data_IF_415960555119
#
_entry.id   IF_415960555119
#
_cell.length_a   1.000
_cell.length_b   1.000
_cell.length_c   1.000
_cell.angle_alpha   90.00
_cell.angle_beta   90.00
_cell.angle_gamma   90.00
#
_symmetry.space_group_name_H-M   'P 1'
#
loop_
_entity.id
_entity.type
_entity.pdbx_description
1 polymer ?
#
# COMPACT_ATOMS: atom_id res chain seq x y z
N UNK A 1 23.69 4.84 2.32
CA UNK A 1 23.38 5.90 2.74
C UNK A 1 22.18 6.27 2.99
N UNK A 2 21.90 6.60 4.11
CA UNK A 2 20.61 6.64 4.87
C UNK A 2 20.20 8.40 4.17
N UNK A 3 19.38 7.92 3.11
CA UNK A 3 19.11 9.15 2.45
C UNK A 3 17.60 9.83 3.53
N UNK A 4 18.18 11.24 4.12
CA UNK A 4 17.30 11.87 5.16
C UNK A 4 15.86 11.97 4.36
N UNK A 5 15.15 10.93 4.27
CA UNK A 5 13.50 11.82 3.29
C UNK A 5 12.68 12.43 4.63
N UNK A 6 12.34 13.86 4.25
CA UNK A 6 11.30 14.56 5.18
C UNK A 6 9.99 13.56 4.47
N UNK A 7 9.06 13.57 5.76
CA UNK A 7 8.04 13.55 6.01
C UNK A 7 6.90 14.04 5.91
N UNK A 8 6.65 15.02 5.06
CA UNK A 8 5.83 16.25 5.31
C UNK A 8 4.07 15.80 5.53
N UNK A 9 3.69 15.54 6.70
CA UNK A 9 2.25 15.32 6.57
C UNK A 9 1.26 16.63 6.91
N UNK A 10 -0.04 16.05 6.27
CA UNK A 10 -0.99 16.56 6.39
C UNK A 10 -1.91 16.33 7.22
N UNK A 11 -2.55 17.33 7.97
CA UNK A 11 -3.90 16.52 9.06
C UNK A 11 -5.09 17.24 8.44
N UNK A 12 -6.15 16.97 8.69
CA UNK A 12 -7.87 17.60 8.61
C UNK A 12 -7.80 18.22 9.84
N UNK A 13 -8.75 19.00 9.94
CA UNK A 13 -9.49 19.63 11.28
C UNK A 13 -10.20 19.07 11.95
N UNK A 14 -10.85 18.97 12.63
CA UNK A 14 -11.79 17.98 13.60
C UNK A 14 -13.29 17.66 12.02
N UNK A 15 -13.84 16.87 12.79
CA UNK A 15 -15.57 16.97 12.49
C UNK A 15 -16.35 18.08 12.92
N UNK A 16 -17.33 18.43 12.19
CA UNK A 16 -17.87 17.95 10.97
C UNK A 16 -16.93 18.09 10.06
N UNK A 17 -16.27 19.88 9.96
CA UNK A 17 -15.59 20.17 9.26
C UNK A 17 -14.19 19.75 8.25
N UNK A 18 -13.88 18.71 8.54
CA UNK A 18 -13.07 18.08 8.17
C UNK A 18 -11.86 19.05 7.55
N UNK A 19 -11.25 20.19 8.18
CA UNK A 19 -10.64 20.97 6.89
C UNK A 19 -9.27 20.87 6.48
N UNK A 20 -9.05 21.00 5.44
CA UNK A 20 -8.46 20.64 4.86
C UNK A 20 -6.89 22.01 4.24
N UNK A 21 -7.43 22.86 4.74
CA UNK A 21 -6.85 24.02 4.59
C UNK A 21 -5.08 24.22 4.56
N UNK A 22 -4.53 22.84 5.14
CA UNK A 22 -3.13 22.75 5.47
C UNK A 22 -2.57 22.40 4.13
N UNK A 23 -3.57 21.30 3.84
CA UNK A 23 -2.95 21.44 1.54
C UNK A 23 -3.29 21.79 0.99
N UNK A 24 -4.41 22.65 1.08
CA UNK A 24 -5.08 23.17 0.02
C UNK A 24 -3.94 24.96 -0.02
N UNK A 25 -3.63 25.27 0.95
CA UNK A 25 -2.40 26.44 0.73
C UNK A 25 -1.24 26.21 0.18
N UNK A 26 -0.84 24.63 0.39
CA UNK A 26 0.82 24.50 -0.44
C UNK A 26 0.13 23.88 -2.12
N UNK A 27 -0.75 23.29 -1.77
CA UNK A 27 -1.27 22.30 -3.49
C UNK A 27 -0.46 22.66 -4.81
N UNK A 28 -0.94 23.89 -4.99
CA UNK A 28 -0.22 25.07 -6.08
C UNK A 28 1.20 25.56 -6.03
N UNK A 29 1.67 25.57 -4.79
CA UNK A 29 3.01 26.35 -4.42
C UNK A 29 4.12 25.41 -4.84
N UNK A 30 3.86 23.76 -4.92
CA UNK A 30 5.20 22.53 -4.85
C UNK A 30 5.94 22.83 -6.23
N UNK A 31 4.84 23.08 -7.42
CA UNK A 31 5.54 23.23 -8.64
C UNK A 31 5.13 21.04 -9.58
N UNK A 32 4.34 20.76 -8.63
CA UNK A 32 3.78 19.47 -9.14
C UNK A 32 2.94 19.73 -10.53
N UNK A 33 3.19 18.77 -11.45
CA UNK A 33 2.31 18.79 -12.83
C UNK A 33 0.64 18.44 -12.67
N UNK A 34 0.71 17.42 -11.62
CA UNK A 34 -0.79 17.19 -11.20
C UNK A 34 -0.96 17.16 -9.94
N UNK A 35 -1.49 18.39 -8.90
CA UNK A 35 -0.98 18.38 -7.66
C UNK A 35 -1.61 17.42 -7.01
N UNK A 36 -1.15 16.73 -6.08
CA UNK A 36 -1.95 15.50 -5.72
C UNK A 36 -1.31 14.96 -4.13
N UNK A 37 -2.54 14.22 -3.42
CA UNK A 37 -1.39 13.29 -2.37
C UNK A 37 -1.45 12.10 -2.66
N UNK A 38 -0.66 11.37 -2.51
CA UNK A 38 1.12 11.22 -2.41
C UNK A 38 1.91 11.91 -3.27
N UNK A 39 2.66 12.78 -2.82
CA UNK A 39 3.38 13.43 -3.92
C UNK A 39 5.13 13.26 -2.94
N UNK A 40 6.49 13.38 -3.90
CA UNK A 40 7.74 12.83 -3.64
C UNK A 40 8.32 13.96 -4.41
N UNK A 41 9.17 14.68 -4.24
CA UNK A 41 10.12 15.69 -4.40
C UNK A 41 11.49 14.76 -4.43
N UNK A 42 12.82 15.07 -4.92
CA UNK A 42 14.22 14.56 -5.43
C UNK A 42 14.81 15.41 -6.56
N UNK A 43 15.61 16.49 -5.80
CA UNK A 43 15.76 17.43 -6.41
C UNK A 43 14.64 17.79 -7.28
N UNK A 44 15.25 17.95 -9.02
CA UNK A 44 14.50 18.87 -9.87
C UNK A 44 13.19 17.09 -9.93
N UNK A 45 13.16 16.22 -9.56
CA UNK A 45 11.97 15.06 -10.18
C UNK A 45 11.17 15.09 -8.94
N UNK A 46 9.71 16.02 -9.50
CA UNK A 46 8.45 16.08 -8.59
C UNK A 46 7.50 14.97 -9.23
N UNK A 47 6.96 14.23 -8.37
CA UNK A 47 6.18 13.08 -8.63
C UNK A 47 4.69 13.27 -8.08
N UNK A 48 3.63 12.88 -8.49
CA UNK A 48 2.69 12.45 -8.13
C UNK A 48 1.88 10.98 -8.52
N UNK A 49 1.02 10.76 -7.99
CA UNK A 49 0.63 9.08 -8.05
C UNK A 49 1.72 8.19 -7.49
N UNK A 50 0.69 7.48 -6.26
CA UNK A 50 1.80 6.35 -5.29
C UNK A 50 2.48 5.41 -6.34
N UNK A 51 1.70 4.86 -7.47
CA UNK A 51 2.59 3.80 -8.32
C UNK A 51 3.49 4.35 -8.71
N UNK A 52 3.42 5.53 -9.15
CA UNK A 52 4.89 6.21 -10.27
C UNK A 52 5.40 6.70 -9.48
N UNK A 53 5.60 6.74 -8.36
CA UNK A 53 6.10 7.31 -6.94
C UNK A 53 7.07 6.08 -6.73
N UNK A 54 6.20 4.94 -6.47
CA UNK A 54 6.73 3.22 -6.27
C UNK A 54 8.05 2.93 -7.60
N UNK A 55 7.38 2.84 -8.67
CA UNK A 55 7.99 2.81 -10.23
C UNK A 55 9.31 3.70 -10.81
N UNK A 56 8.95 5.04 -9.71
CA UNK A 56 10.45 5.57 -9.74
C UNK A 56 11.66 5.04 -8.83
N UNK A 57 11.24 5.06 -7.70
CA UNK A 57 12.02 4.33 -6.57
C UNK A 57 12.63 3.21 -6.56
N UNK A 58 12.27 2.41 -7.81
CA UNK A 58 12.34 1.10 -7.74
C UNK A 58 13.33 0.88 -9.08
N UNK A 59 13.07 2.01 -9.93
CA UNK A 59 14.00 1.94 -10.80
C UNK A 59 15.41 2.75 -10.32
N UNK A 60 15.09 3.78 -9.23
CA UNK A 60 16.30 4.33 -8.73
C UNK A 60 17.24 3.03 -7.80
N UNK A 61 16.61 2.17 -7.50
CA UNK A 61 17.13 1.47 -6.38
C UNK A 61 17.06 -0.51 -7.24
N UNK A 62 16.68 -0.83 -8.07
CA UNK A 62 17.15 -1.61 -9.15
C UNK A 62 16.14 -2.80 -8.29
N UNK A 63 14.65 -2.82 -8.12
CA UNK A 63 13.64 -3.33 -7.35
C UNK A 63 12.66 -3.42 -8.36
N UNK A 64 13.01 -3.03 -9.76
CA UNK A 64 11.70 -3.59 -11.21
C UNK A 64 12.19 -4.76 -11.43
N UNK A 65 11.01 -5.49 -11.97
CA UNK A 65 11.53 -6.70 -13.17
C UNK A 65 12.63 -6.74 -13.45
N UNK A 66 13.47 -7.50 -13.53
CA UNK A 66 14.68 -7.77 -14.17
C UNK A 66 14.87 -8.45 -15.33
N UNK A 67 13.61 -9.40 -15.56
CA UNK A 67 13.37 -10.41 -16.64
C UNK A 67 12.26 -9.95 -17.39
N UNK A 68 11.64 -10.07 -18.87
CA UNK A 68 10.88 -10.01 -19.10
C UNK A 68 9.26 -10.21 -18.53
N UNK A 69 9.77 -12.08 -17.70
CA UNK A 69 8.72 -12.55 -17.06
C UNK A 69 8.25 -11.92 -15.66
N UNK A 70 9.26 -11.37 -15.20
CA UNK A 70 9.09 -10.41 -13.57
C UNK A 70 8.95 -9.07 -14.56
N UNK A 71 8.96 -8.46 -15.23
CA UNK A 71 7.93 -7.36 -15.73
C UNK A 71 6.72 -7.26 -15.89
N UNK A 72 6.49 -8.32 -16.55
CA UNK A 72 4.44 -9.14 -16.84
C UNK A 72 3.86 -9.34 -15.37
N UNK A 73 4.55 -10.15 -14.31
CA UNK A 73 4.48 -10.13 -12.94
C UNK A 73 4.02 -9.09 -12.08
N UNK A 74 5.48 -8.26 -12.22
CA UNK A 74 4.81 -6.54 -11.36
C UNK A 74 3.54 -6.09 -12.33
N UNK A 75 3.83 -5.71 -13.96
CA UNK A 75 2.22 -5.51 -13.80
C UNK A 75 1.05 -5.61 -13.99
N UNK A 76 0.97 -7.11 -13.79
CA UNK A 76 -0.33 -7.35 -13.22
C UNK A 76 -0.72 -7.67 -11.88
N UNK A 77 0.03 -7.53 -10.83
CA UNK A 77 0.39 -7.74 -9.76
C UNK A 77 -0.16 -5.98 -9.24
N UNK A 78 0.91 -5.25 -9.82
CA UNK A 78 0.09 -3.84 -9.57
C UNK A 78 -0.91 -3.55 -9.87
N UNK A 79 -1.61 -3.86 -10.44
CA UNK A 79 -2.88 -3.56 -11.12
C UNK A 79 -3.88 -4.38 -10.44
N UNK A 80 -3.83 -5.72 -10.20
CA UNK A 80 -4.73 -6.38 -9.30
C UNK A 80 -4.94 -5.96 -8.08
N UNK A 81 -3.84 -5.59 -7.29
CA UNK A 81 -3.57 -4.96 -5.87
C UNK A 81 -4.25 -3.36 -5.61
N UNK A 82 -4.11 -3.12 -6.92
CA UNK A 82 -4.67 -1.11 -6.60
C UNK A 82 -6.32 -1.70 -6.88
N UNK A 83 -6.75 -2.58 -8.02
CA UNK A 83 -8.02 -3.27 -7.79
C UNK A 83 -8.81 -3.54 -6.59
N UNK A 84 -7.88 -4.65 -5.64
CA UNK A 84 -8.73 -5.20 -4.35
C UNK A 84 -8.21 -3.46 -3.59
N UNK A 85 -7.68 -2.78 -3.77
CA UNK A 85 -7.69 -1.83 -2.17
C UNK A 85 -8.68 -0.94 -2.79
N UNK A 86 -8.78 -0.90 -4.02
CA UNK A 86 -10.08 0.38 -4.60
C UNK A 86 -11.52 -0.33 -3.85
N UNK A 87 -11.51 -0.99 -3.63
CA UNK A 87 -12.48 -2.78 -3.14
C UNK A 87 -12.58 -2.14 -1.45
N UNK A 88 -11.32 -1.99 -1.15
CA UNK A 88 -11.08 -1.50 0.43
C UNK A 88 -11.18 -0.39 0.73
N UNK A 89 -11.10 0.59 0.38
CA UNK A 89 -11.40 1.34 0.27
C UNK A 89 -12.76 2.34 0.11
N UNK A 90 -13.45 1.55 -1.04
CA UNK A 90 -14.78 1.82 -1.68
C UNK A 90 -15.81 1.12 0.01
N UNK A 91 -15.29 -0.42 0.92
CA UNK A 91 -16.08 -0.47 1.88
C UNK A 91 -15.80 0.38 2.86
N UNK A 92 -14.37 1.04 3.34
CA UNK A 92 -14.34 1.82 4.45
C UNK A 92 -14.62 2.90 4.14
N UNK A 93 -15.22 3.32 3.37
CA UNK A 93 -15.62 4.89 3.11
C UNK A 93 -16.94 5.07 2.89
N UNK A 94 -17.55 3.90 2.60
CA UNK A 94 -18.99 3.72 3.06
C UNK A 94 -19.68 4.06 4.07
N UNK A 95 -21.03 4.82 4.33
CA UNK A 95 -22.11 4.80 5.41
C UNK A 95 -22.67 4.09 6.07
N UNK A 96 -22.97 3.03 4.99
CA UNK A 96 -23.55 1.61 5.29
C UNK A 96 -22.37 0.81 5.86
N UNK A 97 -21.47 0.77 5.92
CA UNK A 97 -20.03 -0.01 6.25
C UNK A 97 -20.65 -1.43 7.27
N UNK A 98 -21.10 -0.78 8.10
CA UNK A 98 -21.60 -2.27 8.98
C UNK A 98 -22.39 -3.29 8.25
N UNK A 99 -23.05 -3.12 7.52
CA UNK A 99 -24.12 -3.65 6.38
C UNK A 99 -23.23 -4.52 5.29
N UNK A 100 -22.57 -3.87 4.76
CA UNK A 100 -21.75 -4.24 3.50
C UNK A 100 -20.40 -5.16 4.13
N UNK A 101 -19.67 -4.55 5.68
CA UNK A 101 -18.82 -5.24 6.04
C UNK A 101 -18.62 -7.19 5.90
N UNK A 102 -19.95 -8.06 6.62
CA UNK A 102 -20.23 -8.66 6.11
C UNK A 102 -20.11 -9.58 4.36
N UNK A 103 -20.59 -9.06 3.93
CA UNK A 103 -20.61 -9.75 2.17
C UNK A 103 -19.10 -9.35 2.01
N UNK A 104 -18.36 -8.55 2.38
CA UNK A 104 -16.97 -8.38 2.08
C UNK A 104 -16.61 -9.37 2.54
N UNK A 105 -16.11 -9.80 3.56
CA UNK A 105 -15.42 -10.75 4.61
C UNK A 105 -16.05 -12.10 3.73
N UNK A 106 -16.87 -12.40 3.49
CA UNK A 106 -17.49 -13.43 2.58
C UNK A 106 -17.08 -13.75 1.38
N UNK A 107 -16.51 -12.79 0.66
CA UNK A 107 -15.95 -12.54 -0.69
C UNK A 107 -14.18 -12.86 -0.33
N UNK A 108 -13.74 -12.15 0.70
CA UNK A 108 -12.28 -11.88 1.19
C UNK A 108 -11.77 -13.30 0.46
N UNK A 109 -12.22 -14.43 1.35
CA UNK A 109 -11.20 -15.71 1.05
C UNK A 109 -11.05 -16.26 -0.82
N UNK A 110 -11.86 -15.71 -1.48
CA UNK A 110 -12.09 -16.24 -2.82
C UNK A 110 -10.66 -14.92 -3.55
N UNK A 111 -10.57 -13.49 -2.95
CA UNK A 111 -9.48 -13.17 -3.50
C UNK A 111 -8.17 -13.55 -3.20
N UNK A 112 -8.21 -13.66 -1.93
CA UNK A 112 -6.84 -14.12 -1.69
C UNK A 112 -6.23 -15.33 -1.85
N UNK A 113 -7.55 -16.32 -2.14
CA UNK A 113 -7.21 -17.64 -3.01
C UNK A 113 -6.34 -17.14 -3.95
N UNK A 114 -6.97 -16.10 -4.97
CA UNK A 114 -6.37 -16.00 -6.33
C UNK A 114 -5.17 -15.22 -6.44
N UNK A 115 -4.68 -14.32 -4.95
CA UNK A 115 -3.35 -14.10 -4.64
C UNK A 115 -2.76 -15.56 -4.02
N UNK A 116 -3.24 -15.81 -3.57
CA UNK A 116 -2.22 -17.69 -2.86
C UNK A 116 -2.02 -18.19 -4.08
N UNK A 117 -2.78 -18.45 -5.04
CA UNK A 117 -2.46 -19.17 -6.36
C UNK A 117 -1.89 -18.60 -7.43
N UNK A 118 -1.24 -17.40 -7.05
CA UNK A 118 -0.69 -16.51 -8.21
C UNK A 118 0.98 -16.26 -7.57
N UNK A 119 0.89 -16.28 -6.02
CA UNK A 119 2.20 -16.18 -5.34
C UNK A 119 2.68 -17.66 -5.70
N UNK A 120 2.03 -18.61 -5.72
CA UNK A 120 2.37 -19.77 -5.72
C UNK A 120 3.62 -20.40 -4.68
N UNK A 121 4.54 -21.02 -5.66
CA UNK A 121 5.94 -21.21 -4.67
C UNK A 121 6.83 -20.30 -4.81
N UNK A 122 6.48 -19.11 -5.00
CA UNK A 122 7.79 -18.04 -5.33
C UNK A 122 7.51 -17.23 -4.05
N UNK A 123 9.05 -16.90 -3.63
CA UNK A 123 9.20 -15.77 -2.51
C UNK A 123 8.43 -14.61 -2.47
N UNK A 124 8.51 -14.20 -3.89
CA UNK A 124 7.95 -12.73 -3.85
C UNK A 124 7.29 -12.94 -5.33
N UNK A 125 6.18 -11.60 -5.21
CA UNK A 125 4.63 -11.43 -6.35
C UNK A 125 5.36 -11.77 -7.88
N UNK A 126 6.96 -10.73 -7.92
CA UNK A 126 7.11 -11.09 -9.43
C UNK A 126 8.07 -12.30 -9.79
N UNK A 127 8.33 -12.98 -8.56
CA UNK A 127 9.04 -13.75 -8.72
C UNK A 127 10.16 -14.67 -7.18
N UNK A 128 11.40 -14.53 -7.50
CA UNK A 128 12.53 -14.90 -6.54
C UNK A 128 13.07 -13.55 -5.73
N UNK A 129 13.07 -12.63 -6.45
CA UNK A 129 14.01 -11.33 -6.29
C UNK A 129 12.51 -10.21 -5.88
N UNK A 130 12.91 -9.63 -4.86
CA UNK A 130 12.15 -8.52 -4.49
C UNK A 130 11.65 -7.72 -5.20
N UNK A 131 10.81 -7.05 -5.49
CA UNK A 131 10.15 -5.72 -6.30
C UNK A 131 9.47 -4.74 -5.35
N UNK A 132 8.85 -3.78 -6.02
CA UNK A 132 8.49 -2.60 -5.61
C UNK A 132 6.55 -3.15 -5.11
N UNK A 133 6.61 -3.96 -5.85
CA UNK A 133 4.41 -4.54 -5.80
C UNK A 133 4.60 -5.45 -4.56
N UNK A 134 5.92 -6.17 -4.07
CA UNK A 134 5.79 -6.97 -2.76
C UNK A 134 5.66 -5.76 -1.52
N UNK A 135 5.90 -4.79 -1.75
CA UNK A 135 5.49 -3.53 -0.75
C UNK A 135 3.93 -3.63 -0.60
N UNK A 136 3.29 -3.13 -2.05
CA UNK A 136 2.03 -3.08 -2.27
C UNK A 136 0.97 -4.05 -1.80
N UNK A 137 1.62 -5.36 -2.00
CA UNK A 137 0.85 -7.10 -1.32
C UNK A 137 1.17 -6.80 0.25
N UNK A 138 2.40 -6.45 0.58
CA UNK A 138 2.37 -6.59 2.05
C UNK A 138 1.68 -5.62 2.79
N UNK A 139 1.56 -4.17 2.33
CA UNK A 139 0.28 -2.77 3.10
C UNK A 139 -0.92 -3.61 2.69
N UNK A 140 -1.40 -4.14 1.59
CA UNK A 140 -2.80 -4.86 1.41
C UNK A 140 -3.01 -5.67 2.21
N UNK A 141 -2.04 -7.06 2.29
CA UNK A 141 -2.08 -8.08 3.50
C UNK A 141 -2.51 -7.72 5.35
N UNK A 142 -1.64 -6.57 5.30
CA UNK A 142 -1.69 -6.34 6.68
C UNK A 142 -2.96 -5.98 6.96
N UNK A 143 -3.15 -4.78 6.05
CA UNK A 143 -4.47 -4.11 6.59
C UNK A 143 -5.54 -5.22 6.21
N UNK A 144 -5.57 -5.89 5.66
CA UNK A 144 -6.89 -7.14 5.89
C UNK A 144 -6.27 -8.37 7.21
N UNK A 145 -5.02 -8.38 7.92
CA UNK A 145 -5.31 -8.84 9.04
C UNK A 145 -5.25 -8.29 10.14
N UNK A 146 -5.23 -6.94 9.90
CA UNK A 146 -5.81 -5.95 11.18
C UNK A 146 -7.36 -5.97 10.73
N UNK A 147 -8.28 -5.95 9.55
CA UNK A 147 -9.58 -5.89 9.69
C UNK A 147 -10.11 -7.36 10.25
N UNK A 148 -9.20 -8.38 9.86
CA UNK A 148 -9.58 -9.72 9.80
C UNK A 148 -8.47 -10.89 10.07
N UNK A 149 -8.01 -10.61 11.26
CA UNK A 149 -6.62 -11.42 11.94
C UNK A 149 -6.68 -12.88 11.35
N UNK A 150 -7.61 -13.74 10.96
CA UNK A 150 -7.55 -15.04 10.75
C UNK A 150 -7.79 -15.25 9.24
N UNK A 151 -7.87 -14.16 8.27
CA UNK A 151 -8.13 -14.13 7.27
C UNK A 151 -7.05 -14.87 6.04
N UNK A 152 -5.79 -14.86 6.48
CA UNK A 152 -5.11 -15.58 5.91
C UNK A 152 -4.24 -17.24 6.48
N UNK A 153 -5.40 -17.38 7.48
CA UNK A 153 -5.26 -18.98 7.97
C UNK A 153 -5.17 -20.25 7.13
N UNK A 154 -5.74 -20.37 6.39
CA UNK A 154 -6.33 -21.43 4.98
C UNK A 154 -5.03 -21.15 3.76
N UNK A 155 -3.84 -19.71 3.71
CA UNK A 155 -3.00 -19.52 2.78
C UNK A 155 -1.70 -19.40 3.43
N UNK A 156 -1.09 -20.56 4.21
CA UNK A 156 0.18 -20.35 4.46
C UNK A 156 1.02 -19.73 3.64
N UNK A 157 1.18 -19.83 2.22
CA UNK A 157 1.94 -19.11 1.47
C UNK A 157 2.02 -17.60 1.92
N UNK A 158 0.85 -16.81 1.85
CA UNK A 158 0.74 -15.80 1.86
C UNK A 158 1.11 -15.10 3.55
N UNK A 159 0.65 -15.92 4.00
CA UNK A 159 1.36 -15.61 5.70
C UNK A 159 2.53 -16.00 5.68
N UNK A 160 3.61 -16.70 4.96
CA UNK A 160 5.20 -16.51 5.02
C UNK A 160 5.57 -15.70 4.23
N UNK A 161 4.74 -15.23 3.39
CA UNK A 161 5.08 -13.98 2.39
C UNK A 161 5.11 -12.95 3.23
N UNK A 162 4.49 -12.33 4.16
CA UNK A 162 4.33 -11.56 5.13
C UNK A 162 5.21 -11.73 6.26
N UNK A 163 5.33 -12.47 6.64
CA UNK A 163 6.53 -12.87 7.13
C UNK A 163 8.38 -12.81 7.15
N UNK A 164 8.11 -13.07 5.49
CA UNK A 164 9.67 -12.82 5.14
C UNK A 164 9.33 -11.20 4.75
N UNK A 165 8.45 -10.39 3.99
CA UNK A 165 8.86 -8.66 4.12
C UNK A 165 9.01 -7.83 5.35
N UNK A 166 8.60 -8.28 6.45
CA UNK A 166 8.75 -8.32 7.82
C UNK A 166 10.02 -8.22 8.09
N UNK A 167 10.54 -9.67 7.99
CA UNK A 167 12.14 -9.96 7.91
C UNK A 167 13.18 -9.03 7.30
N UNK A 168 12.70 -8.66 6.04
CA UNK A 168 13.45 -7.99 5.51
C UNK A 168 14.21 -6.54 6.75
N UNK A 169 16.10 -6.83 6.92
CA UNK A 169 16.15 -5.58 8.14
C UNK A 169 15.90 -4.60 8.11
N UNK A 170 15.82 -3.51 6.90
CA UNK A 170 15.47 -2.52 7.05
C UNK A 170 13.54 -2.18 7.11
N UNK A 171 12.64 -3.26 6.76
CA UNK A 171 11.68 -3.28 7.61
C UNK A 171 11.37 -3.59 8.80
N UNK A 172 11.80 -4.60 8.91
CA UNK A 172 12.05 -4.86 10.20
C UNK A 172 12.46 -3.88 11.50
N UNK A 173 13.38 -3.24 10.91
CA UNK A 173 13.96 -1.78 11.75
C UNK A 173 12.69 -0.97 11.60
N UNK A 174 12.10 -0.22 10.13
CA UNK A 174 11.70 0.83 10.90
C UNK A 174 9.71 0.36 11.06
N UNK A 175 9.62 -0.82 11.18
CA UNK A 175 8.16 -1.70 11.96
C UNK A 175 8.74 -1.66 13.50
N UNK A 176 9.75 -1.29 13.86
CA UNK A 176 9.79 -1.01 15.69
C UNK A 176 10.22 0.16 15.69
N UNK A 177 10.60 1.33 14.46
CA UNK A 177 11.12 2.64 15.13
C UNK A 177 9.44 3.54 15.53
N UNK A 178 9.68 4.38 15.85
CA UNK A 178 8.45 5.51 16.50
C UNK A 178 7.98 6.21 14.97
N UNK A 179 8.57 5.94 14.10
CA UNK A 179 8.38 6.31 12.88
C UNK A 179 7.02 5.49 11.98
N UNK A 180 6.86 4.21 12.65
CA UNK A 180 6.10 3.37 11.79
C UNK A 180 4.98 4.26 12.30
N UNK A 181 4.00 4.36 11.02
CA UNK A 181 2.39 4.55 11.39
C UNK A 181 1.64 3.39 11.55
N UNK A 182 1.16 2.62 12.20
CA UNK A 182 0.61 1.39 11.86
C UNK A 182 -1.12 1.59 12.40
N UNK A 183 -1.34 3.27 12.52
CA UNK A 183 -3.09 3.34 12.56
C UNK A 183 -2.97 5.07 12.62
N UNK A 184 -3.77 5.34 11.87
CA UNK A 184 -4.78 4.86 11.24
C UNK A 184 -4.98 4.24 10.10
N UNK A 185 -5.34 3.45 9.30
CA UNK A 185 -5.11 3.00 8.27
C UNK A 185 -5.61 4.05 7.31
N UNK A 186 -6.66 4.35 7.29
CA UNK A 186 -7.57 5.43 6.58
C UNK A 186 -7.77 7.03 7.10
N UNK A 187 -7.95 7.75 6.15
CA UNK A 187 -7.91 9.02 6.53
C UNK A 187 -9.59 9.32 7.66
N UNK A 188 -9.65 10.28 8.56
CA UNK A 188 -10.57 10.29 9.53
C UNK A 188 -12.17 10.55 8.93
N UNK A 189 -12.41 10.67 7.50
CA UNK A 189 -13.17 10.43 7.31
C UNK A 189 -13.96 8.79 6.89
N UNK A 190 -13.51 8.00 7.36
CA UNK A 190 -13.69 6.74 6.76
C UNK A 190 -14.30 6.01 7.92
N UNK A 191 -15.31 5.55 7.80
CA UNK A 191 -16.01 4.12 9.05
C UNK A 191 -15.19 3.30 9.77
N UNK A 192 -14.07 3.14 9.04
CA UNK A 192 -13.15 2.01 9.48
C UNK A 192 -12.18 2.56 8.74
N UNK A 193 -11.12 2.03 9.62
CA UNK A 193 -8.96 2.33 9.64
C UNK A 193 -8.62 3.38 10.15
#
# INVERSE_FOLDING_TARGET
>A
VDAKVEDKRYSCGPPPDFDRSAWLKEKTTLGLEFPNLPYYIDGDVKLTQSMAILRYLARKHGLEGKTEAEKQRVDIVEQQFADFRMNWVRLCYNPDFEKLKGDYLKNLPASLKAFSDYLGSHKFFAGDNLTYVDFIAYEMLTQHLIFAPDCLKEFANLKAFVDRVEALPHVAAYLKSDKCIKWPLNGDMASFG
#
